data_IF_125292485355
#
_entry.id   IF_125292485355
#
_cell.length_a   1.000
_cell.length_b   1.000
_cell.length_c   1.000
_cell.angle_alpha   90.00
_cell.angle_beta   90.00
_cell.angle_gamma   90.00
#
_symmetry.space_group_name_H-M   'P 1'
#
loop_
_entity.id
_entity.type
_entity.pdbx_description
1 polymer ?
#
# COMPACT_ATOMS: atom_id res chain seq x y z
N UNK A 1 -11.95 18.98 5.90
CA UNK A 1 -12.96 18.04 5.90
C UNK A 1 -14.54 18.22 5.29
N UNK A 2 -15.25 18.92 6.06
CA UNK A 2 -16.30 19.50 5.61
C UNK A 2 -15.97 20.59 4.33
N UNK A 3 -15.47 21.42 4.02
CA UNK A 3 -14.76 22.12 3.08
C UNK A 3 -14.52 21.38 1.74
N UNK A 4 -13.85 20.33 2.15
CA UNK A 4 -13.36 19.39 1.06
C UNK A 4 -14.55 18.67 0.15
N UNK A 5 -15.13 18.20 0.85
CA UNK A 5 -16.72 17.98 0.50
C UNK A 5 -17.87 18.72 -0.05
N UNK A 6 -17.33 19.96 -0.02
CA UNK A 6 -18.12 20.61 -0.21
C UNK A 6 -17.69 20.76 -1.91
N UNK A 7 -16.54 20.86 -1.66
CA UNK A 7 -16.05 21.50 -2.98
C UNK A 7 -16.09 20.04 -4.13
N UNK A 8 -15.92 19.34 -3.29
CA UNK A 8 -16.13 17.60 -4.35
C UNK A 8 -17.58 17.03 -3.76
N UNK A 9 -18.59 17.20 -4.09
CA UNK A 9 -19.92 16.95 -3.73
C UNK A 9 -20.12 15.32 -4.61
N UNK A 10 -19.64 15.49 -5.51
CA UNK A 10 -19.93 13.78 -6.25
C UNK A 10 -19.01 12.87 -5.76
N UNK A 11 -17.86 12.92 -4.76
CA UNK A 11 -17.16 12.06 -4.71
C UNK A 11 -17.55 11.72 -2.82
N UNK A 12 -18.14 13.10 -2.45
CA UNK A 12 -18.63 13.45 -1.17
C UNK A 12 -17.19 13.30 0.29
N UNK A 13 -17.75 12.66 1.09
CA UNK A 13 -17.01 11.68 2.14
C UNK A 13 -17.21 10.17 2.49
N UNK A 14 -15.85 9.54 2.53
CA UNK A 14 -15.80 8.21 2.80
C UNK A 14 -14.87 7.95 3.45
N UNK A 15 -15.14 6.94 4.50
CA UNK A 15 -14.57 6.65 5.51
C UNK A 15 -13.25 6.09 5.11
N UNK A 16 -11.89 6.86 5.86
CA UNK A 16 -10.63 6.73 5.31
C UNK A 16 -10.17 7.60 5.52
N UNK A 17 -11.41 8.32 4.82
CA UNK A 17 -10.48 10.28 4.54
C UNK A 17 -9.58 10.92 5.47
N UNK A 18 -10.10 10.36 6.52
CA UNK A 18 -9.73 11.30 8.01
C UNK A 18 -8.50 10.94 8.62
N UNK A 19 -8.20 9.54 8.15
CA UNK A 19 -7.14 9.40 8.50
C UNK A 19 -5.80 9.52 7.47
N UNK A 20 -6.34 10.14 6.09
CA UNK A 20 -5.23 10.30 5.44
C UNK A 20 -5.08 11.94 5.65
N UNK A 21 -5.87 12.53 6.15
CA UNK A 21 -6.14 13.96 6.16
C UNK A 21 -5.27 14.25 7.84
N UNK A 22 -5.08 13.53 8.80
CA UNK A 22 -4.71 13.58 10.06
C UNK A 22 -2.86 13.80 9.88
N UNK A 23 -2.21 13.43 9.13
CA UNK A 23 -0.85 13.74 9.19
C UNK A 23 -0.20 14.54 8.44
N UNK A 24 -1.28 15.10 7.06
CA UNK A 24 -1.29 17.06 7.27
C UNK A 24 -1.80 17.71 8.53
N UNK A 25 -2.16 17.61 8.87
CA UNK A 25 -3.01 18.51 9.85
C UNK A 25 -1.84 18.35 10.92
N UNK A 26 -0.76 17.37 11.24
CA UNK A 26 -0.06 17.61 12.06
C UNK A 26 1.24 17.89 11.81
N UNK A 27 1.29 17.70 9.92
CA UNK A 27 2.57 18.64 10.24
C UNK A 27 2.10 20.26 9.45
N UNK A 28 1.11 20.29 8.99
CA UNK A 28 1.47 21.87 8.23
C UNK A 28 0.83 22.96 9.35
N UNK A 29 -0.21 22.35 10.20
CA UNK A 29 -1.11 23.14 11.61
C UNK A 29 -1.75 24.73 11.07
N UNK A 30 -1.31 24.53 9.31
CA UNK A 30 -2.73 25.47 8.83
C UNK A 30 -3.63 25.16 8.00
N UNK A 31 -5.14 25.64 8.11
CA UNK A 31 -6.17 24.77 7.63
C UNK A 31 -6.23 24.74 6.10
N UNK A 32 -5.76 26.16 5.85
CA UNK A 32 -5.56 26.50 4.07
C UNK A 32 -4.88 25.62 3.21
N UNK A 33 -3.63 25.18 4.27
CA UNK A 33 -2.63 24.54 3.66
C UNK A 33 -2.57 22.84 3.44
N UNK A 34 -3.12 22.88 4.72
CA UNK A 34 -3.76 21.29 4.58
C UNK A 34 -4.90 21.45 4.03
N UNK A 35 -5.99 21.70 3.35
CA UNK A 35 -7.09 21.71 2.96
C UNK A 35 -6.43 21.77 0.96
N UNK A 36 -5.41 22.10 0.99
CA UNK A 36 -5.20 21.96 -0.62
C UNK A 36 -4.01 21.00 -1.30
N UNK A 37 -3.01 20.89 0.25
CA UNK A 37 -2.43 19.67 -0.26
C UNK A 37 -3.33 18.13 -0.02
N UNK A 38 -4.24 18.36 1.03
CA UNK A 38 -5.45 17.39 1.11
C UNK A 38 -6.19 17.01 -0.29
N UNK A 39 -6.32 17.80 -1.03
CA UNK A 39 -7.33 17.73 -2.16
C UNK A 39 -6.10 17.59 -3.27
N UNK A 40 -5.10 17.88 -2.88
CA UNK A 40 -3.69 17.06 -4.21
C UNK A 40 -4.06 15.68 -3.48
N UNK A 41 -3.73 15.36 -2.15
CA UNK A 41 -3.23 14.00 -2.09
C UNK A 41 -4.73 13.16 -2.42
N UNK A 42 -5.60 13.66 -2.36
CA UNK A 42 -6.83 12.63 -3.10
C UNK A 42 -7.41 12.50 -4.56
N UNK A 43 -6.56 14.09 -5.20
CA UNK A 43 -6.49 13.45 -6.61
C UNK A 43 -5.43 12.21 -7.04
N UNK A 44 -4.77 11.85 -5.99
CA UNK A 44 -3.69 10.39 -6.47
C UNK A 44 -4.78 9.50 -5.80
N UNK A 45 -5.48 9.40 -4.96
CA UNK A 45 -5.91 8.33 -3.63
C UNK A 45 -7.38 7.93 -3.79
N UNK A 46 -7.73 8.74 -4.90
CA UNK A 46 -9.93 8.83 -5.16
C UNK A 46 -9.80 7.31 -5.63
N UNK A 47 -9.24 6.56 -7.01
CA UNK A 47 -9.25 5.67 -7.80
C UNK A 47 -8.91 4.53 -6.26
N UNK A 48 -8.37 4.67 -4.81
CA UNK A 48 -8.73 3.60 -4.70
C UNK A 48 -9.82 3.51 -3.41
N UNK A 49 -10.49 4.07 -3.25
CA UNK A 49 -11.84 4.66 -3.03
C UNK A 49 -13.26 3.27 -3.10
N UNK A 50 -14.11 3.50 -2.65
CA UNK A 50 -15.17 2.45 -3.21
C UNK A 50 -16.25 3.21 -4.43
N UNK A 51 -16.60 2.61 -5.43
CA UNK A 51 -17.46 2.79 -6.87
C UNK A 51 -16.25 3.31 -7.70
N UNK A 52 -14.62 3.25 -7.70
CA UNK A 52 -13.55 3.20 -8.51
C UNK A 52 -12.77 2.22 -8.82
N UNK A 53 -12.58 1.89 -9.82
CA UNK A 53 -11.26 0.72 -10.19
C UNK A 53 -9.79 0.45 -9.91
N UNK A 54 -9.36 1.57 -8.32
CA UNK A 54 -8.24 1.45 -8.76
C UNK A 54 -7.73 0.25 -7.62
N UNK A 55 -8.45 -0.09 -6.83
CA UNK A 55 -8.32 -0.88 -5.70
C UNK A 55 -8.21 -2.07 -6.55
N UNK A 56 -9.49 -2.36 -7.51
CA UNK A 56 -8.87 -3.91 -8.18
C UNK A 56 -7.81 -3.83 -8.94
N UNK A 57 -7.63 -3.12 -9.59
CA UNK A 57 -5.76 -3.00 -10.11
C UNK A 57 -4.84 -2.94 -9.22
N UNK A 58 -4.79 -2.75 -8.22
CA UNK A 58 -3.49 -2.86 -7.05
C UNK A 58 -3.86 -4.28 -7.04
N UNK A 59 -5.22 -4.88 -6.20
CA UNK A 59 -4.95 -6.62 -6.11
C UNK A 59 -4.72 -7.21 -6.71
N UNK A 60 -5.43 -6.97 -8.43
CA UNK A 60 -4.65 -7.74 -9.46
C UNK A 60 -3.29 -7.94 -9.44
N UNK A 61 -2.91 -6.42 -9.54
CA UNK A 61 -1.25 -6.43 -9.62
C UNK A 61 -0.51 -6.99 -8.69
N UNK A 62 -0.75 -6.90 -7.45
CA UNK A 62 -0.21 -7.53 -5.95
C UNK A 62 0.02 -8.71 -6.13
N UNK A 63 -0.91 -9.08 -6.43
CA UNK A 63 -1.30 -10.85 -6.61
C UNK A 63 0.00 -11.49 -7.48
N UNK A 64 0.20 -10.65 -8.79
CA UNK A 64 0.98 -10.83 -10.11
C UNK A 64 2.38 -11.10 -9.32
N UNK A 65 2.59 -9.67 -8.90
CA UNK A 65 3.85 -9.48 -8.00
C UNK A 65 4.21 -10.84 -7.11
N UNK A 66 3.48 -10.97 -6.13
CA UNK A 66 3.51 -12.16 -5.25
C UNK A 66 3.96 -13.47 -5.74
N UNK A 67 2.83 -13.83 -6.66
CA UNK A 67 3.09 -15.16 -7.65
C UNK A 67 4.51 -15.39 -8.72
N UNK A 68 5.30 -13.96 -9.05
CA UNK A 68 6.17 -14.33 -9.46
C UNK A 68 7.61 -14.54 -8.58
N UNK A 69 7.32 -13.06 -7.60
CA UNK A 69 8.43 -13.28 -6.63
C UNK A 69 8.57 -13.91 -5.67
N UNK A 70 7.40 -14.91 -5.23
CA UNK A 70 7.59 -15.68 -4.14
C UNK A 70 6.40 -17.10 -4.46
N UNK A 71 6.07 -17.85 -5.43
CA UNK A 71 5.34 -18.88 -5.29
C UNK A 71 5.22 -19.57 -4.22
N UNK A 72 5.78 -20.25 -3.43
CA UNK A 72 5.49 -21.12 -2.33
C UNK A 72 4.48 -20.14 -1.60
N UNK A 73 4.83 -18.79 -0.91
CA UNK A 73 3.77 -17.86 -0.61
C UNK A 73 2.76 -17.47 -0.75
N UNK A 74 2.78 -17.18 -2.30
CA UNK A 74 1.39 -17.48 -2.86
C UNK A 74 0.04 -18.60 -2.90
N UNK A 75 1.30 -19.39 -2.74
CA UNK A 75 0.66 -20.63 -2.67
C UNK A 75 -0.69 -21.28 -1.17
N UNK A 76 0.78 -20.84 -0.32
CA UNK A 76 -0.11 -20.93 0.84
C UNK A 76 -1.16 -19.77 1.34
N UNK A 77 -0.79 -18.66 1.04
CA UNK A 77 -1.71 -17.69 1.31
C UNK A 77 -3.24 -17.77 0.22
N UNK A 78 -2.95 -18.44 -0.85
CA UNK A 78 -4.01 -18.62 -1.77
C UNK A 78 -4.88 -20.55 -1.68
N UNK A 79 -4.58 -20.94 -0.53
CA UNK A 79 -4.79 -22.08 -0.67
C UNK A 79 -6.15 -22.49 -0.30
N UNK A 80 -6.74 -21.76 0.48
CA UNK A 80 -8.23 -21.52 0.64
C UNK A 80 -9.41 -21.24 -0.23
N UNK A 81 -9.02 -20.78 -1.97
CA UNK A 81 -10.06 -20.98 -2.80
C UNK A 81 -11.06 -19.98 -3.02
N UNK A 82 -10.70 -18.67 -1.88
CA UNK A 82 -12.00 -17.42 -2.06
C UNK A 82 -11.63 -16.02 -2.67
N UNK A 83 -11.60 -15.60 -4.14
CA UNK A 83 -11.24 -14.55 -4.43
C UNK A 83 -10.84 -13.43 -3.47
N UNK A 84 -11.05 -13.47 -2.60
CA UNK A 84 -10.65 -12.44 -1.20
C UNK A 84 -9.53 -12.87 -0.33
N UNK A 85 -8.50 -13.18 -0.57
CA UNK A 85 -7.39 -13.82 -0.03
C UNK A 85 -6.25 -12.26 -0.06
N UNK A 86 -6.63 -11.79 -0.92
CA UNK A 86 -5.55 -10.28 -0.64
C UNK A 86 -6.19 -9.13 -0.07
N UNK A 87 -7.30 -9.32 1.00
CA UNK A 87 -8.68 -8.22 1.00
C UNK A 87 -7.86 -7.53 2.57
N UNK A 88 -6.72 -8.41 3.06
CA UNK A 88 -6.16 -7.86 3.91
C UNK A 88 -5.53 -6.77 3.48
N UNK A 89 -4.53 -6.67 2.75
CA UNK A 89 -4.37 -5.31 1.99
C UNK A 89 -5.25 -4.32 1.88
N UNK A 90 -6.81 -4.76 1.60
CA UNK A 90 -7.32 -3.61 1.51
C UNK A 90 -7.20 -2.18 1.81
N UNK A 91 -7.08 -2.63 3.71
CA UNK A 91 -6.84 -1.38 4.76
C UNK A 91 -4.88 -0.76 4.34
N UNK A 92 -4.14 -1.60 3.82
CA UNK A 92 -2.74 -0.81 3.27
C UNK A 92 -3.03 0.58 1.95
N UNK A 93 -3.67 -0.58 1.11
CA UNK A 93 -3.65 0.87 -0.27
C UNK A 93 -4.71 1.58 -0.38
N UNK A 94 -5.64 1.83 0.47
CA UNK A 94 -7.04 2.44 0.70
C UNK A 94 -5.86 3.43 1.06
N UNK A 95 -5.54 3.49 2.87
CA UNK A 95 -4.75 4.56 3.28
C UNK A 95 -3.70 4.88 3.16
N UNK A 96 -2.46 4.31 2.15
CA UNK A 96 -1.30 4.34 1.43
C UNK A 96 -0.57 4.25 2.73
N UNK A 97 -0.87 3.14 3.90
CA UNK A 97 -0.18 1.99 5.16
C UNK A 97 -0.62 3.38 5.97
N UNK A 98 -1.30 4.32 6.28
CA UNK A 98 -0.98 5.01 7.15
C UNK A 98 -1.41 4.47 8.80
N UNK A 99 -2.47 3.14 8.49
CA UNK A 99 -2.57 2.57 9.49
C UNK A 99 -1.43 1.88 10.46
N UNK A 100 -0.58 1.26 9.10
CA UNK A 100 0.48 0.25 9.39
C UNK A 100 1.75 0.90 10.03
N UNK A 101 1.74 2.37 9.87
CA UNK A 101 3.13 2.96 10.33
C UNK A 101 2.60 4.64 11.44
N UNK A 102 3.64 4.62 12.15
CA UNK A 102 3.64 5.75 13.50
C UNK A 102 3.76 7.24 11.88
N UNK A 103 3.68 8.50 12.40
CA UNK A 103 3.57 9.43 11.41
C UNK A 103 5.17 9.84 11.01
N UNK A 104 6.09 9.46 11.62
CA UNK A 104 7.42 9.72 10.93
C UNK A 104 7.29 9.21 10.02
N UNK A 105 7.10 7.48 10.15
CA UNK A 105 7.44 6.37 9.37
C UNK A 105 6.04 6.81 7.55
N UNK A 106 5.63 7.00 8.00
CA UNK A 106 4.16 7.45 6.80
C UNK A 106 4.71 8.77 6.52
N UNK A 107 5.34 9.75 6.80
CA UNK A 107 6.13 11.10 6.01
C UNK A 107 6.89 10.55 4.92
N UNK A 108 7.73 9.43 5.72
CA UNK A 108 8.92 8.91 4.96
C UNK A 108 8.59 7.75 3.79
N UNK A 109 7.62 7.49 3.89
CA UNK A 109 7.02 6.53 2.92
C UNK A 109 6.23 7.23 2.10
N UNK A 110 5.46 8.15 2.18
CA UNK A 110 5.03 8.96 1.52
C UNK A 110 5.50 9.79 0.63
N UNK A 111 6.54 10.56 0.97
CA UNK A 111 8.21 11.00 0.02
C UNK A 111 9.07 10.28 -0.84
N UNK A 112 8.98 8.77 -0.32
CA UNK A 112 9.19 8.19 -0.90
C UNK A 112 8.16 7.51 -2.21
N UNK A 113 7.01 6.90 -2.26
CA UNK A 113 6.44 6.95 -3.03
C UNK A 113 5.93 7.71 -4.10
N UNK A 114 5.56 9.30 -3.55
CA UNK A 114 5.34 10.44 -4.49
C UNK A 114 7.18 10.86 -5.11
N UNK A 115 8.53 10.25 -5.07
CA UNK A 115 8.75 10.66 -5.85
C UNK A 115 9.36 9.92 -6.53
N UNK A 116 9.05 8.29 -6.15
CA UNK A 116 9.63 6.93 -7.48
C UNK A 116 8.05 6.62 -8.11
N UNK A 117 7.04 7.27 -7.89
CA UNK A 117 5.96 7.76 -9.09
C UNK A 117 6.64 7.98 -9.84
N UNK A 118 7.62 9.07 -9.59
CA UNK A 118 7.34 10.42 -10.58
C UNK A 118 8.64 9.77 -11.52
N UNK A 119 9.64 8.72 -11.50
CA UNK A 119 10.93 8.71 -11.62
C UNK A 119 10.92 7.35 -12.09
N UNK A 120 10.84 6.16 -11.52
CA UNK A 120 11.14 4.84 -11.50
C UNK A 120 9.88 4.21 -11.81
N UNK A 121 8.34 4.26 -10.93
CA UNK A 121 7.48 3.51 -11.50
C UNK A 121 6.15 3.77 -10.73
N UNK A 122 5.60 4.14 -11.81
CA UNK A 122 3.78 4.52 -11.28
C UNK A 122 2.73 3.56 -10.06
N UNK A 123 3.48 2.78 -9.30
CA UNK A 123 3.38 1.15 -8.28
C UNK A 123 4.15 1.13 -7.14
N UNK A 124 5.16 2.18 -7.02
CA UNK A 124 5.96 1.82 -6.06
C UNK A 124 5.29 1.10 -4.34
N UNK A 125 4.21 1.35 -4.47
CA UNK A 125 3.14 1.26 -2.94
C UNK A 125 2.88 -0.33 -2.93
N UNK A 126 3.29 -1.47 -4.10
CA UNK A 126 3.22 -2.74 -4.11
C UNK A 126 4.18 -3.24 -3.31
N UNK A 127 5.41 -2.82 -3.55
CA UNK A 127 6.95 -2.85 -3.60
C UNK A 127 6.93 -3.06 -2.15
N UNK A 128 6.20 -2.13 -1.34
CA UNK A 128 6.33 -1.77 0.17
C UNK A 128 5.46 -2.43 0.60
N UNK A 129 4.29 -3.14 0.11
CA UNK A 129 2.83 -4.43 0.43
C UNK A 129 3.92 -5.52 0.28
N UNK A 130 4.54 -5.61 -0.68
CA UNK A 130 5.24 -7.30 -0.82
C UNK A 130 6.50 -7.40 0.38
N UNK A 131 7.22 -5.87 0.48
CA UNK A 131 8.38 -5.93 1.50
C UNK A 131 7.55 -6.58 2.63
N UNK A 132 6.42 -5.69 3.19
CA UNK A 132 5.93 -6.18 5.06
C UNK A 132 5.50 -7.88 4.62
N UNK A 133 5.17 -8.05 3.31
CA UNK A 133 4.63 -9.93 2.73
C UNK A 133 5.62 -10.89 3.62
N UNK A 134 6.81 -10.61 2.64
CA UNK A 134 8.41 -10.55 2.73
C UNK A 134 9.09 -10.67 4.23
N UNK A 135 8.75 -9.84 4.96
CA UNK A 135 9.60 -9.83 6.28
C UNK A 135 8.94 -10.71 7.18
N UNK A 136 7.07 -10.77 7.14
CA UNK A 136 6.76 -11.97 7.97
C UNK A 136 6.60 -13.70 7.15
N UNK A 137 7.12 -13.68 5.66
CA UNK A 137 6.67 -14.65 5.78
C UNK A 137 7.56 -15.76 6.38
N UNK A 138 8.14 -16.25 6.74
CA UNK A 138 8.82 -17.17 7.91
C UNK A 138 7.78 -17.39 8.58
N UNK A 139 7.25 -16.60 9.22
CA UNK A 139 6.10 -16.63 10.32
C UNK A 139 5.07 -17.13 9.42
N UNK A 140 4.61 -16.63 8.46
CA UNK A 140 2.92 -16.82 7.55
C UNK A 140 3.45 -18.76 7.01
N UNK A 141 4.59 -18.95 6.70
CA UNK A 141 4.70 -20.49 6.58
C UNK A 141 4.91 -21.56 7.48
N UNK A 142 5.35 -21.11 8.46
CA UNK A 142 5.76 -22.42 9.78
C UNK A 142 4.86 -21.98 10.54
N UNK A 143 3.80 -21.10 10.32
CA UNK A 143 2.54 -21.63 11.17
C UNK A 143 1.27 -22.31 10.37
N UNK A 144 1.57 -21.70 9.12
CA UNK A 144 0.38 -22.08 8.21
C UNK A 144 -0.75 -21.85 8.14
N UNK A 145 -0.42 -19.88 8.09
CA UNK A 145 -1.35 -19.53 8.39
C UNK A 145 -2.50 -19.11 7.19
N UNK A 146 -3.94 -19.13 7.67
CA UNK A 146 -4.91 -19.19 6.19
C UNK A 146 -4.89 -17.82 6.62
N UNK A 147 -6.18 -16.98 5.44
CA UNK A 147 -6.57 -15.89 4.97
C UNK A 147 -7.04 -15.09 6.89
N UNK A 148 -7.45 -15.54 7.55
CA UNK A 148 -7.99 -15.41 8.45
C UNK A 148 -6.77 -14.99 9.76
N UNK A 149 -6.06 -15.54 10.00
CA UNK A 149 -4.80 -15.44 10.95
C UNK A 149 -3.93 -14.49 9.94
N UNK A 150 -3.65 -14.45 8.67
CA UNK A 150 -2.93 -13.55 8.04
C UNK A 150 -3.14 -11.76 8.49
N UNK A 151 -5.04 -12.07 8.35
CA UNK A 151 -5.67 -10.33 8.59
C UNK A 151 -5.25 -10.26 10.13
N UNK A 152 -5.56 -11.27 10.96
CA UNK A 152 -5.19 -11.03 12.72
C UNK A 152 -3.87 -10.38 12.66
N UNK A 153 -3.02 -11.20 12.22
CA UNK A 153 -1.70 -10.95 12.04
C UNK A 153 -1.04 -9.64 12.21
N UNK A 154 -1.82 -9.19 10.57
CA UNK A 154 -1.20 -7.71 10.50
C UNK A 154 -1.79 -6.54 11.01
N UNK A 155 -3.26 -7.01 11.43
CA UNK A 155 -3.93 -5.89 12.61
C UNK A 155 -3.13 -5.68 13.89
N UNK A 156 -3.16 -7.04 14.52
CA UNK A 156 -1.95 -6.87 15.57
C UNK A 156 -0.26 -5.76 15.65
N UNK A 157 0.12 -6.43 13.93
CA UNK A 157 1.44 -5.59 14.19
C UNK A 157 1.41 -4.01 13.35
N UNK A 158 -0.07 -3.79 13.31
CA UNK A 158 -0.13 -2.10 13.04
C UNK A 158 0.78 -1.66 14.21
N UNK A 159 1.39 -0.11 13.09
CA UNK A 159 2.57 0.68 13.90
C UNK A 159 3.87 -0.03 14.77
N UNK A 160 3.61 -1.30 14.58
CA UNK A 160 4.99 -1.85 15.03
C UNK A 160 6.05 -2.69 14.11
N UNK A 161 5.78 -2.16 12.94
CA UNK A 161 6.99 -2.60 11.68
C UNK A 161 7.34 -1.54 11.76
N UNK A 162 8.95 -1.66 10.98
CA UNK A 162 10.26 -1.02 11.02
C UNK A 162 9.78 -0.29 10.08
N UNK A 163 9.59 0.67 9.39
CA UNK A 163 8.97 1.41 8.43
C UNK A 163 9.96 2.04 7.30
N UNK A 164 11.44 1.94 7.99
CA UNK A 164 12.46 2.33 7.56
C UNK A 164 13.46 1.52 6.62
N UNK A 165 13.26 0.06 7.20
CA UNK A 165 13.49 -0.98 6.72
C UNK A 165 12.74 -2.14 5.65
N UNK A 166 11.47 -1.54 5.64
CA UNK A 166 10.40 -1.74 4.63
C UNK A 166 10.61 -0.96 3.77
N UNK A 167 10.80 0.27 3.81
CA UNK A 167 11.44 1.02 2.38
C UNK A 167 12.28 0.66 1.57
N UNK A 168 13.69 0.54 2.44
CA UNK A 168 14.59 -0.15 1.37
C UNK A 168 14.45 -1.75 1.07
N UNK A 169 13.90 -2.69 1.64
CA UNK A 169 12.93 -3.68 0.65
C UNK A 169 12.52 -3.45 -0.13
N UNK A 170 11.39 -2.39 0.09
CA UNK A 170 11.02 -2.41 -1.16
C UNK A 170 11.48 -1.68 -2.63
N UNK A 171 12.77 -0.67 -2.60
CA UNK A 171 13.18 -0.63 -2.94
C UNK A 171 14.20 -1.45 -3.57
N UNK A 172 14.88 -2.66 -2.86
CA UNK A 172 15.25 -3.62 -3.75
C UNK A 172 14.57 -4.78 -4.28
N UNK A 173 13.10 -4.58 -4.12
CA UNK A 173 12.24 -5.53 -4.70
C UNK A 173 12.08 -5.02 -6.00
N UNK A 174 12.06 -3.45 -6.03
CA UNK A 174 11.89 -2.93 -7.19
C UNK A 174 12.88 -3.04 -8.41
N UNK A 175 14.24 -2.91 -7.94
CA UNK A 175 15.15 -2.77 -8.63
C UNK A 175 15.25 -4.34 -9.02
N UNK A 176 15.53 -5.05 -8.16
CA UNK A 176 15.43 -6.79 -9.18
C UNK A 176 14.39 -7.16 -9.77
N UNK A 177 13.27 -6.95 -9.46
CA UNK A 177 12.17 -6.39 -10.37
C UNK A 177 12.37 -6.11 -12.05
N UNK A 178 12.70 -4.71 -12.09
CA UNK A 178 13.77 -4.43 -13.07
C UNK A 178 14.44 -5.05 -13.92
N UNK A 179 15.62 -5.26 -12.75
CA UNK A 179 17.10 -6.21 -13.31
C UNK A 179 16.41 -7.61 -14.10
N UNK A 180 15.13 -8.34 -13.46
CA UNK A 180 14.28 -9.47 -14.06
C UNK A 180 13.81 -9.21 -15.60
N UNK A 181 13.17 -8.19 -15.64
CA UNK A 181 12.56 -8.41 -16.99
C UNK A 181 14.05 -7.01 -17.98
N UNK A 182 14.56 -6.07 -17.49
CA UNK A 182 15.68 -6.23 -18.49
C UNK A 182 16.47 -7.69 -18.94
N UNK A 183 16.39 -8.29 -18.42
CA UNK A 183 17.45 -9.68 -18.98
C UNK A 183 16.68 -10.23 -20.13
N UNK A 184 15.58 -10.35 -19.79
CA UNK A 184 14.26 -11.13 -20.38
C UNK A 184 13.65 -10.91 -21.50
N UNK A 185 14.78 -9.31 -21.68
CA UNK A 185 13.85 -8.18 -22.62
C UNK A 185 14.89 -8.29 -23.59
N UNK A 186 16.46 -8.93 -24.03
CA UNK A 186 17.89 -9.32 -24.36
C UNK A 186 17.66 -9.73 -25.27
N UNK A 187 16.83 -11.34 -24.68
CA UNK A 187 17.03 -12.33 -25.32
C UNK A 187 15.83 -12.80 -26.50
N UNK A 188 15.18 -11.44 -27.49
CA UNK A 188 14.57 -11.71 -28.45
C UNK A 188 15.81 -10.75 -29.61
#
# INVERSE_FOLDING_TARGET
>A
MCTYVWRNLNEGYVQGMCDIAAPLLVIFEDEVIVLEMFSKLMERMHLNFPQEIGMDINFANFRHLIQITDPELFETIMAEGDFTHLYFSYRWFLLDFKRELSYKEVYSLWETIWALNLTLSNHFQLFFALSLLATYRYIILENSMDFTDVIKFFNEMAEKHDGLKLIESARDHLQDFRRFFAKSGTED
#
